data_IF_757364950241
#
_entry.id   IF_757364950241
#
_cell.length_a   1.000
_cell.length_b   1.000
_cell.length_c   1.000
_cell.angle_alpha   90.00
_cell.angle_beta   90.00
_cell.angle_gamma   90.00
#
_symmetry.space_group_name_H-M   'P 1'
#
loop_
_entity.id
_entity.type
_entity.pdbx_description
1 polymer ?
#
# COMPACT_ATOMS: atom_id res chain seq x y z
N UNK A 1 26.77 -8.50 -3.95
CA UNK A 1 26.02 -8.77 -2.91
C UNK A 1 25.61 -9.87 -2.31
N UNK A 2 26.32 -10.71 -2.30
CA UNK A 2 26.62 -11.60 -0.98
C UNK A 2 27.08 -11.17 -0.12
N UNK A 3 28.19 -10.78 0.20
CA UNK A 3 29.28 -10.31 1.00
C UNK A 3 28.09 -9.09 1.85
N UNK A 4 27.15 -8.01 1.20
CA UNK A 4 26.92 -7.38 1.82
C UNK A 4 25.42 -8.08 2.51
N UNK A 5 25.14 -9.24 2.62
CA UNK A 5 23.86 -10.52 2.55
C UNK A 5 25.01 -11.03 4.09
N UNK A 6 26.07 -11.36 3.58
CA UNK A 6 27.19 -11.86 5.16
C UNK A 6 27.32 -10.83 5.92
N UNK A 7 27.68 -9.56 5.73
CA UNK A 7 27.38 -8.57 6.71
C UNK A 7 26.45 -8.51 7.47
N UNK A 8 25.47 -8.29 6.43
CA UNK A 8 24.00 -8.43 7.72
C UNK A 8 23.99 -9.85 8.78
N UNK A 9 24.39 -11.14 8.00
CA UNK A 9 24.47 -11.96 9.13
C UNK A 9 25.62 -11.97 10.43
N UNK A 10 26.53 -11.04 9.92
CA UNK A 10 27.57 -11.06 11.02
C UNK A 10 26.93 -10.02 12.20
N UNK A 11 26.63 -8.94 11.42
CA UNK A 11 25.49 -7.87 12.56
C UNK A 11 24.78 -8.96 14.10
N UNK A 12 23.85 -9.77 13.26
CA UNK A 12 23.10 -10.56 14.25
C UNK A 12 23.94 -11.52 15.03
N UNK A 13 25.12 -11.83 15.02
CA UNK A 13 26.11 -12.95 15.56
C UNK A 13 26.55 -11.69 17.11
N UNK A 14 26.78 -10.78 16.05
CA UNK A 14 27.63 -9.60 17.04
C UNK A 14 26.64 -9.03 18.19
N UNK A 15 25.54 -8.70 17.99
CA UNK A 15 24.40 -7.62 18.87
C UNK A 15 23.16 -8.68 19.18
N UNK A 16 23.30 -10.19 18.58
CA UNK A 16 22.10 -10.87 19.43
C UNK A 16 20.60 -10.42 18.00
N UNK A 17 20.04 -11.63 17.62
CA UNK A 17 18.97 -11.10 17.43
C UNK A 17 17.89 -10.76 18.74
N UNK A 18 17.42 -9.26 18.26
CA UNK A 18 16.49 -8.88 19.35
C UNK A 18 15.51 -9.57 19.40
N UNK A 19 15.44 -11.09 19.77
CA UNK A 19 14.07 -11.66 19.77
C UNK A 19 13.08 -10.91 20.93
N UNK A 20 13.29 -10.53 21.86
CA UNK A 20 12.51 -9.97 23.04
C UNK A 20 12.07 -8.87 22.88
N UNK A 21 12.52 -7.88 22.11
CA UNK A 21 12.82 -6.31 21.53
C UNK A 21 11.26 -5.96 21.02
N UNK A 22 10.18 -5.28 21.65
CA UNK A 22 8.99 -4.91 21.07
C UNK A 22 9.12 -3.89 19.84
N UNK A 23 10.23 -3.81 19.52
CA UNK A 23 11.13 -3.14 18.18
C UNK A 23 12.51 -3.50 17.89
N UNK A 24 12.85 -4.69 17.11
CA UNK A 24 13.66 -4.97 16.42
C UNK A 24 14.36 -4.18 15.57
N UNK A 25 15.87 -3.81 15.41
CA UNK A 25 16.55 -3.41 14.42
C UNK A 25 16.25 -4.27 13.52
N UNK A 26 16.49 -4.19 11.82
CA UNK A 26 17.10 -4.38 10.66
C UNK A 26 18.23 -5.19 10.96
N UNK A 27 18.72 -6.56 10.34
CA UNK A 27 19.66 -6.50 10.06
C UNK A 27 19.76 -6.22 8.92
N UNK A 28 21.62 -5.38 8.28
CA UNK A 28 21.34 -4.55 7.38
C UNK A 28 22.88 -4.63 7.31
N UNK A 29 23.52 -4.95 5.83
CA UNK A 29 24.99 -4.90 5.51
C UNK A 29 24.66 -3.94 4.20
N UNK A 30 26.06 -3.70 4.21
CA UNK A 30 26.22 -2.36 2.77
C UNK A 30 27.91 -2.94 2.17
N UNK A 31 27.83 -2.72 1.36
CA UNK A 31 29.17 -2.62 0.59
C UNK A 31 29.39 -1.78 -0.32
N UNK A 32 30.29 -1.25 0.23
CA UNK A 32 30.54 -0.45 -1.37
C UNK A 32 32.09 -0.24 -2.26
N UNK A 33 31.78 -0.52 -3.42
CA UNK A 33 32.78 -0.98 -4.76
C UNK A 33 32.89 0.63 -5.18
N UNK A 34 34.13 0.97 -4.65
CA UNK A 34 34.60 1.84 -5.18
C UNK A 34 35.15 1.94 -7.17
N UNK A 35 35.40 3.60 -7.54
CA UNK A 35 35.85 3.18 -9.71
C UNK A 35 37.00 2.94 -9.64
N UNK A 36 37.65 2.46 -8.59
CA UNK A 36 38.96 1.98 -8.89
C UNK A 36 39.17 0.35 -8.01
N UNK A 37 38.37 -0.49 -7.99
CA UNK A 37 37.61 -1.35 -7.46
C UNK A 37 37.93 -1.54 -6.11
N UNK A 38 38.56 -0.78 -5.07
CA UNK A 38 38.21 -1.34 -3.32
C UNK A 38 36.91 -1.54 -3.06
N UNK A 39 37.24 -2.20 -2.00
CA UNK A 39 35.86 -2.58 -1.54
C UNK A 39 35.92 -2.74 -0.25
N UNK A 40 34.75 -1.94 0.13
CA UNK A 40 34.60 -1.70 1.97
C UNK A 40 33.23 -2.34 2.30
N UNK A 41 33.72 -2.88 3.56
CA UNK A 41 31.95 -3.67 4.17
C UNK A 41 31.88 -2.96 5.53
N UNK A 42 30.63 -3.19 5.85
CA UNK A 42 29.88 -2.52 6.87
C UNK A 42 28.75 -3.31 6.99
N UNK A 43 28.28 -3.43 8.13
CA UNK A 43 27.31 -3.55 8.89
C UNK A 43 26.60 -2.57 10.05
N UNK A 44 25.20 -2.67 10.25
CA UNK A 44 24.50 -1.51 11.26
C UNK A 44 25.40 -2.17 12.73
N UNK A 45 25.92 -0.95 13.22
CA UNK A 45 26.31 -1.17 14.39
C UNK A 45 28.16 -1.45 14.32
N UNK A 46 28.70 -1.37 13.47
CA UNK A 46 29.96 -2.01 13.34
C UNK A 46 30.55 -1.04 13.99
N UNK A 47 31.29 -1.13 14.74
CA UNK A 47 32.55 -0.32 15.26
C UNK A 47 33.99 0.02 14.52
N UNK A 48 34.77 1.29 14.54
CA UNK A 48 35.45 1.57 13.82
C UNK A 48 36.76 1.57 14.62
N UNK A 49 37.86 2.14 14.07
CA UNK A 49 39.11 2.25 15.16
C UNK A 49 38.30 3.77 15.33
N UNK A 50 39.05 4.03 16.49
CA UNK A 50 38.21 5.37 17.38
C UNK A 50 36.86 5.66 17.67
N UNK A 51 36.30 4.24 17.35
CA UNK A 51 34.94 4.58 18.64
C UNK A 51 34.87 4.00 20.22
N UNK A 52 36.25 3.73 20.65
CA UNK A 52 36.73 3.84 21.82
C UNK A 52 35.66 3.81 22.49
N UNK A 53 34.86 3.09 23.69
CA UNK A 53 33.83 3.80 24.21
C UNK A 53 32.52 4.90 24.06
N UNK A 54 32.15 4.33 22.64
CA UNK A 54 31.50 4.66 21.83
C UNK A 54 30.07 3.58 21.48
N UNK A 55 28.60 4.36 21.91
CA UNK A 55 27.98 3.17 21.22
C UNK A 55 27.18 3.48 20.26
N UNK A 56 27.67 2.44 19.35
CA UNK A 56 27.88 2.10 17.54
C UNK A 56 25.93 1.47 17.00
N UNK A 57 25.43 1.62 18.32
CA UNK A 57 24.25 0.68 17.44
C UNK A 57 23.60 1.21 17.09
N UNK A 58 22.97 2.59 16.32
CA UNK A 58 22.68 3.25 16.13
C UNK A 58 23.14 3.76 14.83
N UNK A 59 24.44 3.76 14.73
CA UNK A 59 25.16 3.84 13.02
C UNK A 59 24.52 2.57 12.13
N UNK A 60 23.66 3.17 11.24
CA UNK A 60 23.54 2.73 9.82
C UNK A 60 24.73 1.96 9.20
N UNK A 61 24.63 1.21 8.77
CA UNK A 61 26.01 0.16 7.71
C UNK A 61 26.12 1.33 6.55
N UNK A 62 25.32 2.12 5.99
CA UNK A 62 25.59 3.02 4.70
C UNK A 62 26.38 4.03 5.23
N UNK A 63 25.81 4.55 6.54
CA UNK A 63 26.82 5.86 7.33
C UNK A 63 27.99 5.40 7.88
N UNK A 64 28.31 4.01 8.30
CA UNK A 64 29.51 3.84 8.56
C UNK A 64 30.47 3.37 7.37
N UNK A 65 29.91 2.38 6.59
CA UNK A 65 30.61 2.73 5.19
C UNK A 65 31.58 3.90 4.55
N UNK A 66 30.43 4.91 4.24
CA UNK A 66 30.84 6.46 3.62
C UNK A 66 31.62 6.78 4.47
N UNK A 67 31.67 7.37 5.66
CA UNK A 67 31.78 8.24 6.75
C UNK A 67 32.94 7.11 7.34
N UNK A 68 33.04 6.04 7.79
CA UNK A 68 34.40 5.96 8.61
C UNK A 68 35.26 4.87 7.83
N UNK A 69 35.05 4.60 6.71
CA UNK A 69 35.54 3.33 6.37
C UNK A 69 35.97 3.64 4.88
N UNK A 70 35.28 4.18 3.83
CA UNK A 70 35.77 4.76 2.63
C UNK A 70 36.75 5.80 2.46
N UNK A 71 37.85 6.41 2.51
CA UNK A 71 38.29 7.55 2.08
C UNK A 71 37.89 8.23 1.70
N UNK A 72 37.83 9.71 1.98
CA UNK A 72 37.15 10.59 1.33
C UNK A 72 37.81 10.87 -0.26
N UNK A 73 36.53 11.46 -1.27
CA UNK A 73 36.96 11.50 -2.44
C UNK A 73 36.83 10.06 -3.12
N UNK A 74 37.01 9.09 -2.74
CA UNK A 74 36.69 7.59 -3.16
C UNK A 74 35.52 6.83 -3.64
N UNK A 75 34.25 7.27 -2.62
CA UNK A 75 33.01 7.24 -3.03
C UNK A 75 32.34 7.87 -4.22
N UNK A 76 33.21 8.86 -4.80
CA UNK A 76 32.42 9.23 -5.69
C UNK A 76 32.20 8.08 -7.19
N UNK A 77 31.18 8.37 -7.50
CA UNK A 77 31.05 7.06 -8.74
C UNK A 77 31.08 5.89 -7.93
N UNK A 78 31.26 5.49 -6.79
CA UNK A 78 31.35 4.32 -6.24
C UNK A 78 29.84 3.30 -6.42
N UNK A 79 29.62 2.14 -6.44
CA UNK A 79 28.70 0.99 -6.81
C UNK A 79 28.37 1.03 -4.86
N UNK A 80 27.25 1.06 -4.29
CA UNK A 80 26.82 0.67 -3.46
C UNK A 80 25.83 -0.63 -3.08
N UNK A 81 25.77 -1.47 -2.33
CA UNK A 81 25.13 -2.77 -2.17
C UNK A 81 24.63 -2.48 -1.07
N UNK A 82 23.57 -2.35 -0.67
CA UNK A 82 22.54 -2.50 0.27
C UNK A 82 21.35 -3.69 0.80
N UNK A 83 21.56 -4.31 1.87
CA UNK A 83 20.29 -4.96 2.22
C UNK A 83 19.67 -4.79 2.72
N UNK A 84 18.92 -3.34 2.82
CA UNK A 84 17.93 -2.80 3.12
C UNK A 84 17.83 -1.66 2.11
N UNK A 85 16.40 -1.10 1.99
CA UNK A 85 16.52 0.21 1.44
C UNK A 85 16.98 1.70 2.21
N UNK A 86 17.80 2.45 1.82
CA UNK A 86 18.13 3.14 2.66
C UNK A 86 17.58 4.25 3.31
N UNK A 87 17.11 4.81 4.24
CA UNK A 87 16.26 5.58 5.46
C UNK A 87 16.64 6.72 4.87
N UNK A 88 15.39 7.53 4.30
CA UNK A 88 15.54 8.79 4.08
C UNK A 88 14.99 9.88 5.50
N UNK A 89 14.89 9.38 6.90
CA UNK A 89 15.06 10.26 7.90
C UNK A 89 16.17 9.39 8.89
N UNK A 90 16.40 10.32 9.99
CA UNK A 90 16.90 9.39 10.90
C UNK A 90 16.44 10.08 12.15
N UNK A 91 16.51 9.55 13.61
CA UNK A 91 16.48 10.15 14.24
C UNK A 91 17.70 10.83 15.27
N UNK A 92 16.99 12.11 15.51
CA UNK A 92 17.53 13.51 15.71
C UNK A 92 18.20 14.39 14.18
N UNK A 93 19.51 15.01 14.76
CA UNK A 93 20.23 15.67 13.23
C UNK A 93 20.48 14.97 12.51
N UNK A 94 20.88 13.75 12.25
CA UNK A 94 21.31 12.83 11.33
C UNK A 94 21.22 13.14 10.20
N UNK A 95 21.89 13.14 9.22
CA UNK A 95 21.79 12.88 7.88
C UNK A 95 21.12 11.48 7.49
N UNK A 96 20.18 11.53 6.44
CA UNK A 96 19.74 9.96 6.31
C UNK A 96 20.58 9.67 5.20
N UNK A 97 20.43 8.45 5.60
CA UNK A 97 21.34 7.18 4.76
C UNK A 97 20.91 7.38 3.06
N UNK A 98 19.98 7.78 2.59
CA UNK A 98 19.42 8.25 1.14
C UNK A 98 20.02 9.77 0.96
N UNK A 99 19.97 10.81 1.70
CA UNK A 99 20.91 12.26 1.18
C UNK A 99 22.34 11.72 1.58
N UNK A 100 23.34 10.88 2.53
CA UNK A 100 24.58 10.71 2.47
C UNK A 100 25.09 10.17 0.87
N UNK A 101 23.92 9.52 0.35
CA UNK A 101 24.16 8.61 -0.58
C UNK A 101 24.53 9.72 -2.05
N UNK A 102 23.39 10.68 -2.26
CA UNK A 102 23.61 11.56 -2.62
C UNK A 102 24.73 12.58 -2.88
N UNK A 103 25.14 12.89 -1.61
CA UNK A 103 26.00 13.51 -1.54
C UNK A 103 27.03 13.30 -1.65
N UNK A 104 27.60 11.70 -1.57
CA UNK A 104 28.75 11.49 -1.75
C UNK A 104 28.76 11.32 -3.27
N UNK A 105 28.02 11.11 -3.86
CA UNK A 105 27.79 11.30 -5.50
C UNK A 105 28.35 9.88 -5.95
N UNK A 106 27.26 9.37 -5.34
CA UNK A 106 27.79 7.51 -5.38
C UNK A 106 26.41 7.14 -7.00
N UNK A 107 27.31 6.60 -8.09
CA UNK A 107 26.77 6.29 -9.35
C UNK A 107 25.59 5.57 -9.40
N UNK A 108 26.14 4.70 -8.83
CA UNK A 108 24.80 3.32 -8.43
C UNK A 108 24.38 2.68 -7.25
N UNK A 109 23.37 2.09 -6.53
CA UNK A 109 22.83 1.84 -5.34
C UNK A 109 22.01 0.37 -5.85
N UNK A 110 22.64 -0.74 -5.55
CA UNK A 110 21.72 -2.10 -5.48
C UNK A 110 21.41 -2.66 -4.25
N UNK A 111 19.76 -3.03 -4.35
CA UNK A 111 19.10 -2.81 -2.77
C UNK A 111 18.41 -4.51 -2.96
N UNK A 112 18.61 -4.41 -1.42
CA UNK A 112 18.70 -6.02 -1.41
C UNK A 112 16.95 -6.52 -1.31
N UNK A 113 16.34 -5.56 -0.09
CA UNK A 113 14.40 -5.82 -0.13
C UNK A 113 14.53 -4.28 0.45
N UNK A 114 12.99 -3.72 0.16
CA UNK A 114 12.51 -2.58 0.33
C UNK A 114 12.17 -2.40 2.00
N UNK A 115 12.47 -1.09 2.57
CA UNK A 115 12.07 -1.04 3.99
C UNK A 115 10.42 -1.05 4.04
N UNK A 116 9.77 -2.04 4.88
CA UNK A 116 8.51 -2.15 4.96
C UNK A 116 7.97 -0.86 5.63
N UNK A 117 8.99 0.18 6.58
CA UNK A 117 8.56 1.93 7.00
C UNK A 117 8.07 2.74 6.35
N UNK A 118 6.58 3.10 6.40
CA UNK A 118 5.93 4.20 5.17
C UNK A 118 6.68 5.69 5.32
N UNK A 119 8.19 5.34 5.70
CA UNK A 119 8.95 6.67 5.64
C UNK A 119 10.28 6.48 4.55
N UNK A 120 9.90 5.13 4.04
CA UNK A 120 10.73 4.74 2.85
C UNK A 120 9.97 5.09 1.58
N UNK A 121 11.24 6.43 1.29
CA UNK A 121 10.73 6.78 -0.06
C UNK A 121 12.48 6.89 -0.66
N UNK A 122 13.92 6.09 0.24
CA UNK A 122 14.99 5.37 -0.69
C UNK A 122 15.41 5.74 -1.93
N UNK A 123 14.40 4.79 -2.56
CA UNK A 123 14.43 4.65 -3.94
C UNK A 123 14.41 5.95 -4.65
N UNK A 124 12.78 6.18 -4.24
CA UNK A 124 12.12 7.51 -4.99
C UNK A 124 13.58 8.69 -4.71
N UNK A 125 14.41 9.13 -3.86
CA UNK A 125 14.77 9.93 -3.21
C UNK A 125 16.33 9.76 -4.11
N UNK A 126 16.84 8.53 -4.58
CA UNK A 126 18.38 8.01 -5.26
C UNK A 126 17.92 8.48 -6.76
N UNK A 127 16.02 8.05 -7.63
CA UNK A 127 16.38 7.90 -8.31
C UNK A 127 16.27 9.37 -8.91
N UNK A 128 15.51 10.43 -8.21
CA UNK A 128 15.19 11.69 -8.33
C UNK A 128 16.86 12.51 -7.87
N UNK A 129 17.79 11.99 -7.49
CA UNK A 129 19.50 12.61 -7.53
C UNK A 129 20.21 11.75 -9.60
N UNK A 130 19.16 11.28 -10.19
CA UNK A 130 19.97 10.28 -11.04
C UNK A 130 20.74 9.43 -10.99
N UNK A 131 20.58 8.68 -9.47
CA UNK A 131 21.53 7.47 -8.79
C UNK A 131 20.73 6.20 -9.78
N UNK A 132 21.52 5.42 -10.25
CA UNK A 132 21.74 3.91 -10.70
C UNK A 132 20.77 3.04 -10.17
N UNK A 133 19.51 2.99 -10.06
CA UNK A 133 19.43 1.77 -9.30
C UNK A 133 18.80 0.04 -9.75
N UNK A 134 19.53 -0.61 -8.77
CA UNK A 134 19.04 -2.22 -9.21
C UNK A 134 18.21 -2.74 -7.92
N UNK A 135 18.69 -4.23 -8.20
CA UNK A 135 17.92 -5.06 -7.14
C UNK A 135 18.98 -6.34 -7.00
N UNK A 136 19.14 -6.89 -5.83
CA UNK A 136 19.48 -8.34 -5.46
C UNK A 136 19.17 -9.50 -6.49
N UNK A 137 19.74 -10.71 -6.83
CA UNK A 137 19.24 -11.18 -7.12
C UNK A 137 18.02 -12.14 -6.14
N UNK A 138 17.06 -12.60 -6.59
CA UNK A 138 15.83 -13.04 -6.38
C UNK A 138 16.05 -14.26 -4.61
N UNK A 139 16.49 -14.64 -4.99
CA UNK A 139 17.30 -15.92 -4.03
C UNK A 139 17.88 -15.37 -2.64
N UNK A 140 18.76 -14.28 -3.26
CA UNK A 140 19.36 -13.35 -1.72
C UNK A 140 18.23 -12.63 -1.21
N UNK A 141 16.91 -12.01 -1.53
CA UNK A 141 16.37 -11.03 -1.77
C UNK A 141 15.34 -11.94 -0.30
N UNK A 142 15.19 -13.02 -1.02
CA UNK A 142 14.42 -14.51 0.03
C UNK A 142 15.41 -14.25 1.14
N UNK A 143 16.61 -14.55 1.04
CA UNK A 143 17.23 -14.49 2.19
C UNK A 143 17.30 -13.41 2.79
N UNK A 144 17.44 -12.48 2.55
CA UNK A 144 17.52 -11.24 3.43
C UNK A 144 16.11 -11.11 4.04
N UNK A 145 14.97 -11.13 3.44
CA UNK A 145 13.76 -11.39 4.20
C UNK A 145 13.77 -12.14 5.24
N UNK A 146 14.03 -13.58 5.17
CA UNK A 146 14.00 -14.70 6.15
C UNK A 146 14.65 -13.95 7.60
N UNK A 147 16.27 -13.31 7.12
CA UNK A 147 16.92 -12.86 7.90
C UNK A 147 16.72 -11.72 8.48
N UNK A 148 15.94 -10.73 8.28
CA UNK A 148 15.02 -9.83 8.75
C UNK A 148 13.25 -10.36 9.27
N UNK A 149 13.09 -11.70 9.21
CA UNK A 149 11.84 -11.72 9.44
C UNK A 149 10.95 -11.41 10.46
N UNK A 150 11.77 -11.44 11.97
CA UNK A 150 11.05 -10.73 13.13
C UNK A 150 10.70 -9.34 12.79
N UNK A 151 12.06 -8.54 11.95
CA UNK A 151 12.00 -6.99 12.00
C UNK A 151 10.61 -6.86 11.20
N UNK A 152 10.45 -7.56 9.73
CA UNK A 152 9.19 -7.02 9.01
C UNK A 152 8.31 -7.55 9.89
N UNK A 153 8.09 -8.69 10.61
CA UNK A 153 6.87 -9.14 11.34
C UNK A 153 6.59 -7.82 12.28
N UNK A 154 7.56 -7.31 13.23
CA UNK A 154 6.88 -6.04 13.89
C UNK A 154 7.36 -4.94 13.42
N UNK A 155 7.15 -4.52 12.32
CA UNK A 155 6.66 -3.33 11.28
C UNK A 155 5.61 -3.54 10.83
N UNK A 156 4.85 -4.99 10.05
CA UNK A 156 3.46 -5.33 9.70
C UNK A 156 2.72 -5.89 11.26
N UNK A 157 3.23 -6.13 12.16
CA UNK A 157 2.16 -5.67 13.67
C UNK A 157 2.05 -4.87 13.93
N UNK A 158 2.77 -3.59 13.62
CA UNK A 158 3.13 -2.54 14.11
C UNK A 158 2.07 -1.67 12.91
N UNK A 159 1.96 -2.69 11.53
CA UNK A 159 1.24 -1.88 10.38
C UNK A 159 -0.19 -2.16 10.94
N UNK A 160 -0.60 -2.48 11.65
CA UNK A 160 -2.51 -2.61 12.15
C UNK A 160 -2.62 -1.40 13.57
N UNK A 161 -1.51 -1.17 13.61
CA UNK A 161 -1.53 0.71 14.38
C UNK A 161 -0.78 1.86 13.76
N UNK A 162 -0.75 1.84 12.67
CA UNK A 162 -0.65 2.91 12.32
C UNK A 162 -1.03 4.53 12.63
N UNK A 163 -0.23 5.36 12.91
CA UNK A 163 -1.24 6.80 13.67
C UNK A 163 -2.40 7.39 12.77
N UNK A 164 -1.53 7.48 11.23
CA UNK A 164 -2.31 7.94 10.29
C UNK A 164 -3.66 6.58 10.20
N UNK A 165 -3.73 5.68 10.61
CA UNK A 165 -4.94 5.26 10.21
C UNK A 165 -5.86 5.98 11.30
N UNK A 166 -5.73 5.97 12.39
CA UNK A 166 -6.81 6.99 13.73
C UNK A 166 -6.88 8.43 12.78
N UNK A 167 -6.06 9.17 12.20
CA UNK A 167 -6.55 10.12 11.24
C UNK A 167 -7.21 10.35 10.33
N UNK A 168 -6.82 9.21 9.62
CA UNK A 168 -7.72 9.02 8.35
C UNK A 168 -9.19 8.27 8.57
N UNK A 169 -9.36 7.60 9.90
CA UNK A 169 -10.38 7.34 10.08
C UNK A 169 -11.47 8.53 10.72
N UNK A 170 -10.88 9.24 11.38
CA UNK A 170 -11.39 10.61 12.18
C UNK A 170 -11.75 11.16 10.88
N UNK A 171 -10.89 11.74 9.82
CA UNK A 171 -11.46 12.73 8.65
C UNK A 171 -12.67 11.88 8.23
N UNK A 172 -12.42 10.37 8.00
CA UNK A 172 -13.78 10.03 7.63
C UNK A 172 -14.94 10.10 8.46
N UNK A 173 -15.27 10.89 9.74
CA UNK A 173 -16.13 10.71 10.76
C UNK A 173 -16.33 9.19 11.66
N UNK A 174 -15.36 8.81 11.64
CA UNK A 174 -15.27 7.20 12.47
C UNK A 174 -16.33 6.16 11.36
N UNK A 175 -16.38 6.50 10.16
CA UNK A 175 -17.42 5.87 9.53
C UNK A 175 -16.53 4.36 8.63
N UNK A 176 -15.11 4.54 9.01
CA UNK A 176 -13.75 3.74 7.96
C UNK A 176 -13.18 3.31 9.20
N UNK A 177 -12.75 1.83 9.29
CA UNK A 177 -11.62 1.35 9.38
C UNK A 177 -10.80 0.74 8.93
N UNK A 178 -9.64 0.60 8.91
CA UNK A 178 -8.21 0.52 8.68
C UNK A 178 -8.10 -0.83 9.04
N UNK A 179 -8.28 -2.08 8.44
CA UNK A 179 -8.06 -3.38 8.94
C UNK A 179 -6.54 -4.01 8.12
N UNK A 180 -5.50 -3.25 7.89
CA UNK A 180 -4.08 -3.43 7.48
C UNK A 180 -3.36 -2.63 6.11
N UNK A 181 -2.57 -2.48 6.45
CA UNK A 181 -1.49 -2.03 5.28
C UNK A 181 -0.24 -3.06 5.02
N UNK A 182 0.03 -3.73 3.77
CA UNK A 182 0.23 -4.82 3.51
C UNK A 182 1.20 -4.82 2.42
N UNK A 183 2.30 -5.23 2.60
CA UNK A 183 3.47 -5.27 1.29
C UNK A 183 3.29 -5.98 -0.31
N UNK A 184 2.44 -6.75 -0.11
CA UNK A 184 1.53 -7.86 -1.06
C UNK A 184 -0.08 -7.87 -0.44
N UNK A 185 -0.86 -8.43 -1.77
CA UNK A 185 -2.28 -9.00 -1.61
C UNK A 185 -1.78 -10.06 -0.69
N UNK A 186 -2.85 -10.24 0.27
CA UNK A 186 -3.40 -11.21 1.15
C UNK A 186 -3.80 -12.57 0.03
N UNK A 187 -3.46 -13.84 0.85
CA UNK A 187 -4.05 -14.88 0.04
C UNK A 187 -5.51 -15.33 0.60
N UNK A 188 -6.30 -15.59 -0.20
CA UNK A 188 -7.62 -15.90 0.01
C UNK A 188 -7.86 -17.23 0.89
N UNK A 189 -8.29 -17.53 1.75
CA UNK A 189 -8.41 -18.79 2.35
C UNK A 189 -10.58 -19.58 2.55
N UNK A 190 -10.46 -19.30 1.35
CA UNK A 190 -12.12 -20.20 1.92
C UNK A 190 -12.38 -21.01 2.98
N UNK A 191 -13.43 -21.17 3.88
CA UNK A 191 -13.46 -22.02 5.15
C UNK A 191 -14.92 -22.13 5.13
N UNK A 192 -15.93 -21.52 4.19
CA UNK A 192 -16.64 -22.05 4.31
C UNK A 192 -18.01 -21.44 3.42
N UNK A 193 -19.29 -22.12 3.42
CA UNK A 193 -20.29 -20.89 2.96
C UNK A 193 -21.23 -20.50 4.08
N UNK A 194 -21.83 -19.46 3.97
CA UNK A 194 -22.70 -18.42 4.60
C UNK A 194 -23.99 -19.35 4.98
N UNK A 195 -24.75 -19.27 6.21
CA UNK A 195 -25.35 -19.88 6.86
C UNK A 195 -26.46 -18.74 7.04
N UNK A 196 -27.04 -18.75 5.78
CA UNK A 196 -28.79 -18.34 5.34
C UNK A 196 -29.34 -18.01 6.97
N UNK A 197 -29.66 -16.85 7.42
CA UNK A 197 -30.85 -16.83 8.28
C UNK A 197 -31.92 -17.28 8.36
N UNK A 198 -32.25 -18.31 9.05
CA UNK A 198 -33.64 -18.77 8.74
C UNK A 198 -35.42 -17.87 9.00
N UNK A 199 -35.04 -16.87 9.52
CA UNK A 199 -35.70 -15.71 9.55
C UNK A 199 -36.05 -14.97 8.11
N UNK A 200 -34.76 -14.95 7.18
CA UNK A 200 -35.06 -14.19 6.09
C UNK A 200 -35.51 -14.97 4.66
N UNK A 201 -35.90 -16.58 5.27
CA UNK A 201 -36.21 -17.34 3.86
C UNK A 201 -37.05 -17.16 3.03
N UNK A 202 -37.82 -16.79 3.33
CA UNK A 202 -39.26 -16.55 2.39
C UNK A 202 -38.69 -15.24 1.64
N UNK A 203 -38.32 -14.08 2.13
CA UNK A 203 -37.90 -13.74 1.08
C UNK A 203 -36.72 -13.30 -0.46
N UNK A 204 -35.98 -14.33 0.37
CA UNK A 204 -34.93 -15.32 -0.66
C UNK A 204 -35.69 -15.88 -1.11
N UNK A 205 -36.08 -16.82 -1.43
CA UNK A 205 -36.87 -18.11 -1.93
C UNK A 205 -37.49 -16.84 -3.08
N UNK A 206 -38.37 -16.21 -2.94
CA UNK A 206 -38.86 -14.84 -4.01
C UNK A 206 -38.01 -14.24 -4.89
N UNK A 207 -37.07 -13.75 -4.68
CA UNK A 207 -35.82 -12.99 -5.02
C UNK A 207 -35.30 -14.44 -6.05
N UNK A 208 -34.91 -15.67 -5.54
CA UNK A 208 -34.43 -16.77 -6.61
C UNK A 208 -35.09 -17.18 -7.45
N UNK A 209 -36.49 -16.95 -7.51
CA UNK A 209 -37.44 -17.52 -8.38
C UNK A 209 -37.75 -16.31 -9.51
N UNK A 210 -38.08 -14.53 -8.66
CA UNK A 210 -37.45 -13.80 -10.04
C UNK A 210 -36.16 -13.73 -10.69
N UNK A 211 -35.22 -13.94 -9.97
CA UNK A 211 -34.28 -13.96 -10.73
C UNK A 211 -34.23 -15.46 -11.77
N UNK A 212 -34.45 -16.48 -11.60
CA UNK A 212 -34.55 -17.65 -12.56
C UNK A 212 -35.78 -17.25 -13.95
N UNK A 213 -36.60 -16.58 -13.52
CA UNK A 213 -37.71 -16.16 -14.26
C UNK A 213 -36.96 -14.76 -15.33
N UNK A 214 -36.17 -14.22 -14.62
CA UNK A 214 -35.41 -12.77 -15.57
C UNK A 214 -34.37 -13.05 -16.56
N UNK A 215 -33.38 -14.12 -15.62
CA UNK A 215 -32.18 -14.10 -16.45
C UNK A 215 -31.69 -16.06 -16.08
N UNK A 216 -32.02 -16.97 -15.91
CA UNK A 216 -31.99 -18.10 -16.72
C UNK A 216 -30.91 -18.34 -16.24
N UNK A 217 -30.39 -18.85 -14.43
CA UNK A 217 -29.49 -19.01 -13.84
C UNK A 217 -28.10 -19.00 -13.64
N UNK A 218 -27.63 -17.39 -13.98
CA UNK A 218 -26.66 -16.67 -13.34
C UNK A 218 -26.74 -16.78 -12.02
N UNK A 219 -25.74 -17.07 -11.79
CA UNK A 219 -25.02 -17.70 -10.04
C UNK A 219 -23.74 -16.21 -9.79
N UNK A 220 -24.09 -14.93 -9.26
CA UNK A 220 -23.34 -14.22 -8.58
C UNK A 220 -22.55 -15.07 -7.17
N UNK A 221 -21.52 -15.24 -7.29
CA UNK A 221 -20.88 -15.49 -6.13
C UNK A 221 -19.75 -14.79 -5.27
N UNK A 222 -20.74 -14.06 -4.31
CA UNK A 222 -19.37 -12.93 -3.27
C UNK A 222 -19.13 -13.67 -2.04
N UNK A 223 -17.64 -13.23 -1.64
CA UNK A 223 -17.24 -13.69 -0.18
C UNK A 223 -17.93 -12.48 0.68
N UNK A 224 -17.80 -13.54 1.84
CA UNK A 224 -18.02 -12.01 2.92
C UNK A 224 -16.41 -12.43 3.85
N UNK A 225 -16.30 -11.16 4.25
CA UNK A 225 -14.64 -11.38 5.31
C UNK A 225 -15.16 -12.06 6.61
N UNK A 226 -14.53 -12.46 6.92
CA UNK A 226 -14.20 -13.23 8.66
C UNK A 226 -12.76 -12.99 9.53
N UNK A 227 -12.10 -12.82 8.86
CA UNK A 227 -10.96 -12.03 9.60
C UNK A 227 -9.33 -12.30 8.79
N UNK A 228 -8.43 -11.01 9.12
CA UNK A 228 -7.27 -11.11 9.04
C UNK A 228 -6.32 -11.90 10.00
N UNK A 229 -5.64 -12.76 9.28
CA UNK A 229 -4.89 -14.03 10.38
C UNK A 229 -3.33 -13.19 10.74
N UNK A 230 -2.81 -13.75 11.87
CA UNK A 230 -1.63 -13.23 12.79
C UNK A 230 -0.37 -12.41 11.82
N UNK A 231 -0.39 -12.47 10.54
CA UNK A 231 0.66 -12.76 9.16
C UNK A 231 -0.26 -11.54 8.64
N UNK A 232 -1.34 -10.81 8.40
CA UNK A 232 -1.97 -10.41 7.98
C UNK A 232 -2.08 -10.49 6.55
N UNK A 233 -0.75 -11.68 5.80
CA UNK A 233 -1.40 -11.96 4.72
C UNK A 233 -2.56 -12.92 4.00
N UNK A 234 -3.71 -13.32 4.90
CA UNK A 234 -4.86 -14.13 4.87
C UNK A 234 -5.73 -13.62 4.80
N UNK A 235 -6.52 -13.68 4.31
CA UNK A 235 -8.29 -13.29 4.48
C UNK A 235 -9.13 -14.60 4.55
N UNK A 236 -9.80 -15.08 5.23
CA UNK A 236 -10.65 -15.85 5.58
C UNK A 236 -12.04 -15.63 5.11
N UNK A 237 -12.54 -16.03 4.08
CA UNK A 237 -13.73 -15.82 3.99
C UNK A 237 -14.51 -17.06 3.67
N UNK A 238 -16.24 -16.57 3.84
CA UNK A 238 -17.26 -17.85 3.36
C UNK A 238 -18.16 -17.34 2.16
N UNK A 239 -18.40 -18.23 1.37
CA UNK A 239 -19.24 -18.25 0.11
C UNK A 239 -20.96 -17.71 0.56
N UNK A 240 -20.94 -16.70 -0.21
CA UNK A 240 -22.28 -15.88 -0.14
C UNK A 240 -22.76 -15.89 -1.38
N UNK A 241 -24.29 -15.93 -1.58
CA UNK A 241 -25.16 -15.63 -2.94
C UNK A 241 -25.40 -14.21 -2.79
N UNK A 242 -25.39 -13.46 -4.14
CA UNK A 242 -25.61 -12.64 -4.52
C UNK A 242 -27.40 -12.34 -4.25
N UNK A 243 -28.40 -12.58 -3.82
CA UNK A 243 -29.80 -12.89 -3.79
C UNK A 243 -29.99 -12.91 -2.58
N UNK A 244 -28.98 -13.68 -1.62
CA UNK A 244 -29.04 -13.84 -0.38
C UNK A 244 -28.13 -12.46 0.06
N UNK A 245 -27.26 -11.23 -0.79
CA UNK A 245 -26.83 -10.27 -0.10
C UNK A 245 -27.67 -9.18 -0.07
N UNK A 246 -28.46 -9.06 -1.36
CA UNK A 246 -29.79 -8.46 -1.70
C UNK A 246 -30.37 -8.87 -0.13
N UNK A 247 -31.09 -9.70 -0.28
CA UNK A 247 -31.74 -9.82 0.59
C UNK A 247 -31.45 -9.29 2.41
N UNK A 248 -30.15 -9.59 2.48
CA UNK A 248 -30.09 -9.48 3.54
C UNK A 248 -29.83 -7.38 3.77
N UNK A 249 -29.50 -7.25 2.56
CA UNK A 249 -29.45 -5.54 2.90
C UNK A 249 -31.36 -4.76 2.75
N UNK A 250 -31.60 -5.79 2.36
CA UNK A 250 -33.45 -5.40 2.04
C UNK A 250 -33.77 -5.22 4.12
N UNK A 251 -33.38 -6.74 4.56
CA UNK A 251 -33.90 -6.41 5.77
C UNK A 251 -32.69 -5.22 7.17
N UNK A 252 -32.30 -4.34 6.33
CA UNK A 252 -31.12 -4.02 7.14
C UNK A 252 -29.98 -4.39 7.83
N UNK A 253 -30.09 -5.45 7.83
CA UNK A 253 -28.40 -5.85 7.52
C UNK A 253 -27.17 -5.18 6.63
N UNK A 254 -26.17 -5.25 7.17
CA UNK A 254 -24.70 -4.84 6.13
C UNK A 254 -24.07 -5.49 6.51
N UNK A 255 -24.20 -7.00 5.38
CA UNK A 255 -22.59 -8.19 5.56
C UNK A 255 -22.00 -7.94 4.79
N UNK A 256 -20.61 -8.29 5.34
CA UNK A 256 -19.09 -7.78 5.22
C UNK A 256 -18.49 -8.40 4.21
N UNK A 257 -19.33 -7.76 2.87
CA UNK A 257 -18.57 -8.00 1.61
C UNK A 257 -16.64 -7.59 1.23
N UNK A 258 -16.40 -8.21 0.11
CA UNK A 258 -14.91 -8.34 0.03
C UNK A 258 -14.81 -8.05 -0.99
N UNK A 259 -14.38 -6.39 -1.45
CA UNK A 259 -13.84 -5.94 -2.98
C UNK A 259 -12.78 -5.59 -3.17
N UNK A 260 -12.00 -5.79 -4.21
CA UNK A 260 -10.71 -5.20 -4.71
C UNK A 260 -10.56 -4.23 -5.65
N UNK A 261 -9.85 -3.27 -5.29
CA UNK A 261 -9.60 -1.99 -6.34
C UNK A 261 -8.84 -1.06 -6.17
N UNK A 262 -8.58 0.27 -7.01
CA UNK A 262 -7.22 1.02 -7.19
C UNK A 262 -7.30 2.12 -7.45
N UNK A 263 -6.56 2.64 -6.98
CA UNK A 263 -6.45 4.26 -7.18
C UNK A 263 -5.40 3.99 -8.70
N UNK A 264 -6.05 5.31 -9.79
CA UNK A 264 -5.73 4.93 -10.79
C UNK A 264 -5.03 6.53 -11.66
N UNK A 265 -3.83 6.32 -11.46
CA UNK A 265 -3.09 7.19 -12.04
C UNK A 265 -2.60 7.89 -13.05
N UNK A 266 -2.92 8.88 -14.04
CA UNK A 266 -1.87 9.27 -15.19
C UNK A 266 -1.07 9.97 -14.94
N UNK A 267 0.20 10.10 -14.55
CA UNK A 267 1.28 11.12 -14.86
C UNK A 267 1.15 12.23 -15.65
N UNK A 268 1.28 11.46 -17.06
CA UNK A 268 1.64 12.95 -18.15
C UNK A 268 0.14 13.97 -18.02
N UNK A 269 -1.41 13.05 -17.92
CA UNK A 269 -2.26 14.24 -17.44
C UNK A 269 -2.49 15.08 -16.34
N UNK A 270 -1.55 14.61 -15.37
CA UNK A 270 -1.55 15.28 -14.19
C UNK A 270 -2.92 14.70 -13.03
N UNK A 271 -3.63 13.75 -13.08
CA UNK A 271 -5.10 13.51 -12.87
C UNK A 271 -4.97 11.99 -12.36
N UNK A 272 -6.03 12.02 -11.35
CA UNK A 272 -6.22 10.28 -10.88
C UNK A 272 -7.75 10.33 -11.51
N UNK A 273 -8.18 8.96 -11.53
CA UNK A 273 -9.26 8.73 -12.43
C UNK A 273 -10.46 7.98 -11.35
N UNK A 274 -11.23 8.51 -11.30
CA UNK A 274 -12.40 7.79 -10.46
C UNK A 274 -13.63 7.53 -11.17
N UNK A 275 -14.27 6.49 -10.19
CA UNK A 275 -16.03 6.06 -10.75
C UNK A 275 -17.25 6.93 -10.40
N UNK A 276 -17.90 7.67 -11.24
CA UNK A 276 -19.01 7.71 -10.79
C UNK A 276 -20.18 7.09 -11.42
N UNK A 277 -20.69 6.80 -10.09
CA UNK A 277 -21.74 5.60 -9.85
C UNK A 277 -22.88 5.89 -10.22
N UNK A 278 -23.58 4.96 -11.12
CA UNK A 278 -24.77 5.21 -11.55
C UNK A 278 -25.68 5.46 -11.05
N UNK A 279 -27.03 6.20 -11.55
CA UNK A 279 -28.01 6.34 -10.90
C UNK A 279 -28.52 5.34 -9.99
N UNK A 280 -28.82 4.42 -10.41
CA UNK A 280 -29.52 2.94 -10.31
C UNK A 280 -29.02 1.99 -9.61
N UNK A 281 -27.94 2.06 -9.53
CA UNK A 281 -26.48 1.40 -8.31
C UNK A 281 -27.63 1.27 -7.15
N UNK A 282 -27.27 0.33 -6.56
CA UNK A 282 -28.06 -0.35 -4.86
C UNK A 282 -27.22 0.62 -3.66
N UNK A 283 -26.31 0.74 -3.89
CA UNK A 283 -25.23 1.92 -3.14
C UNK A 283 -24.87 2.33 -3.53
N UNK A 284 -25.32 3.81 -2.89
CA UNK A 284 -24.19 5.49 -2.86
C UNK A 284 -24.35 5.59 -4.27
N UNK A 285 -25.62 5.98 -4.51
CA UNK A 285 -25.54 6.23 -6.30
C UNK A 285 -25.43 7.60 -6.60
N UNK A 286 -24.78 8.00 -8.02
CA UNK A 286 -24.57 9.29 -8.27
C UNK A 286 -23.18 10.03 -7.63
N UNK A 287 -22.59 9.29 -6.76
CA UNK A 287 -21.04 9.60 -6.00
C UNK A 287 -20.19 9.16 -6.20
N UNK A 288 -18.98 9.82 -6.52
CA UNK A 288 -17.95 9.24 -7.07
C UNK A 288 -17.24 8.13 -5.92
N UNK A 289 -16.65 7.25 -5.96
CA UNK A 289 -15.68 6.00 -5.78
C UNK A 289 -14.47 5.98 -6.71
N UNK A 290 -13.32 5.24 -5.97
CA UNK A 290 -12.39 4.60 -6.72
C UNK A 290 -12.90 3.50 -7.07
N UNK A 291 -12.26 3.30 -8.15
CA UNK A 291 -12.51 1.20 -8.66
C UNK A 291 -12.29 0.36 -7.83
N UNK A 292 -13.57 -0.44 -7.77
CA UNK A 292 -13.55 -0.95 -6.58
C UNK A 292 -14.40 -2.25 -7.18
N UNK A 293 -14.58 -3.53 -7.18
CA UNK A 293 -15.57 -4.17 -7.80
C UNK A 293 -15.55 -6.01 -6.75
N UNK A 294 -16.58 -6.50 -6.54
CA UNK A 294 -16.78 -7.90 -6.03
C UNK A 294 -15.55 -8.98 -6.21
N UNK A 295 -15.27 -9.10 -4.46
CA UNK A 295 -14.30 -10.41 -4.85
C UNK A 295 -15.18 -12.11 -5.50
N UNK A 296 -15.40 -12.07 -6.75
CA UNK A 296 -16.28 -13.28 -7.32
C UNK A 296 -15.24 -14.46 -7.25
N UNK A 297 -14.76 -15.78 -6.36
CA UNK A 297 -13.95 -17.07 -7.12
C UNK A 297 -14.71 -17.27 -7.86
N UNK A 298 -13.67 -17.81 -8.76
CA UNK A 298 -13.60 -18.85 -9.92
C UNK A 298 -13.89 -20.17 -9.58
N UNK A 299 -14.87 -20.48 -10.17
CA UNK A 299 -15.48 -21.88 -10.34
C UNK A 299 -14.31 -23.04 -9.53
N UNK A 300 -13.60 -23.20 -10.31
CA UNK A 300 -11.94 -24.20 -9.91
C UNK A 300 -10.79 -23.96 -9.77
N UNK A 301 -9.49 -24.35 -9.08
CA UNK A 301 -8.46 -24.11 -9.14
C UNK A 301 -8.03 -22.76 -8.89
N UNK A 302 -7.68 -21.97 -7.59
CA UNK A 302 -6.96 -20.64 -7.74
C UNK A 302 -5.55 -20.41 -6.91
N UNK A 303 -4.70 -19.70 -7.36
CA UNK A 303 -3.51 -19.54 -6.74
C UNK A 303 -3.75 -18.52 -6.52
N UNK A 304 -3.09 -17.39 -5.76
CA UNK A 304 -2.80 -16.52 -4.93
C UNK A 304 -3.36 -15.28 -5.55
N UNK A 305 -2.90 -14.81 -6.71
CA UNK A 305 -3.25 -14.06 -7.39
C UNK A 305 -4.46 -13.45 -7.68
N UNK A 306 -5.85 -13.68 -7.13
CA UNK A 306 -7.40 -13.73 -7.37
C UNK A 306 -7.57 -12.24 -6.83
N UNK A 307 -7.40 -11.67 -5.73
CA UNK A 307 -7.64 -10.46 -5.68
C UNK A 307 -6.86 -9.45 -6.72
N UNK A 308 -5.68 -9.60 -7.21
CA UNK A 308 -5.33 -8.92 -7.92
C UNK A 308 -5.92 -8.91 -9.74
N UNK A 309 -6.55 -10.04 -9.55
CA UNK A 309 -7.12 -10.47 -11.12
C UNK A 309 -8.64 -9.54 -10.97
N UNK A 310 -9.02 -9.76 -9.39
CA UNK A 310 -10.53 -9.49 -9.52
C UNK A 310 -10.34 -7.36 -9.54
N UNK A 311 -9.72 -7.40 -9.39
CA UNK A 311 -9.43 -5.60 -9.61
C UNK A 311 -8.87 -5.38 -10.75
N UNK A 312 -7.90 -5.97 -11.52
CA UNK A 312 -8.14 -5.56 -12.74
C UNK A 312 -9.09 -5.99 -13.76
N UNK A 313 -9.80 -6.88 -13.12
CA UNK A 313 -11.09 -7.12 -14.26
C UNK A 313 -12.18 -6.23 -13.74
N UNK A 314 -12.64 -5.65 -12.71
CA UNK A 314 -13.21 -4.78 -12.22
C UNK A 314 -13.05 -3.66 -12.47
N UNK A 315 -11.68 -3.30 -13.11
CA UNK A 315 -10.93 -1.60 -13.67
C UNK A 315 -10.76 -1.40 -15.27
N UNK A 316 -10.72 -3.12 -15.99
CA UNK A 316 -11.51 -3.08 -17.35
C UNK A 316 -12.81 -3.05 -17.70
N UNK A 317 -13.62 -3.29 -16.54
CA UNK A 317 -15.03 -3.46 -17.14
C UNK A 317 -15.51 -2.59 -16.59
N UNK A 318 -15.24 -1.62 -15.60
CA UNK A 318 -15.89 0.03 -15.28
C UNK A 318 -15.00 0.67 -16.13
N UNK A 319 -13.60 0.86 -16.65
CA UNK A 319 -12.67 1.87 -16.96
C UNK A 319 -12.21 1.47 -18.55
N UNK A 320 -12.48 0.68 -19.06
CA UNK A 320 -11.70 -0.02 -20.73
C UNK A 320 -10.67 -0.39 -20.20
N UNK A 321 -10.01 -0.13 -19.07
CA UNK A 321 -8.36 0.41 -18.83
C UNK A 321 -7.98 -0.84 -18.35
N UNK A 322 -6.66 -1.63 -18.67
CA UNK A 322 -6.18 -2.56 -17.40
C UNK A 322 -4.74 -1.68 -16.70
N UNK A 323 -4.86 -0.81 -15.59
CA UNK A 323 -3.48 -0.62 -15.16
C UNK A 323 -2.56 -0.82 -14.95
N UNK A 324 -0.99 -0.45 -14.71
CA UNK A 324 0.26 -1.35 -14.55
C UNK A 324 0.59 -0.65 -12.74
N UNK A 325 0.90 -1.72 -12.53
CA UNK A 325 1.63 -2.05 -11.09
C UNK A 325 3.44 -2.10 -10.92
N UNK A 326 3.84 -1.20 -10.96
CA UNK A 326 5.29 -1.28 -10.81
C UNK A 326 5.38 -2.40 -9.30
N UNK A 327 5.43 -1.61 -8.50
CA UNK A 327 5.12 -1.62 -6.99
C UNK A 327 3.75 -1.33 -6.39
N UNK A 328 3.09 -1.88 -5.54
CA UNK A 328 2.06 -2.20 -5.10
C UNK A 328 1.65 -2.43 -3.10
N UNK A 329 1.59 -1.49 -2.78
CA UNK A 329 0.85 -1.60 -1.20
C UNK A 329 -0.37 -1.53 -1.39
N UNK A 330 -0.65 -2.54 -0.51
CA UNK A 330 -2.27 -3.00 -0.48
C UNK A 330 -2.62 -2.51 0.69
N UNK A 331 -3.84 -1.98 1.24
CA UNK A 331 -4.51 -1.03 2.43
C UNK A 331 -6.04 -1.96 2.30
N UNK A 332 -6.27 -2.46 3.37
CA UNK A 332 -7.55 -3.23 3.59
C UNK A 332 -8.37 -2.36 4.23
N UNK A 333 -9.23 -1.75 3.93
CA UNK A 333 -10.16 -0.69 4.00
C UNK A 333 -11.81 -0.93 4.45
N UNK A 334 -12.40 -1.03 5.84
CA UNK A 334 -13.62 -1.49 5.82
C UNK A 334 -14.89 -0.23 6.22
N UNK A 335 -15.39 -0.29 5.30
CA UNK A 335 -16.53 0.91 5.60
C UNK A 335 -17.70 0.30 6.13
N UNK A 336 -17.93 1.17 7.18
CA UNK A 336 -18.59 0.08 8.43
C UNK A 336 -20.44 1.06 8.36
N UNK A 337 -20.42 1.98 7.32
CA UNK A 337 -21.70 2.60 6.54
C UNK A 337 -22.61 1.23 5.92
N UNK A 338 -21.71 0.40 4.72
CA UNK A 338 -22.57 -0.11 4.19
C UNK A 338 -21.97 -1.88 3.97
N UNK A 339 -20.36 -1.87 5.09
CA UNK A 339 -19.98 -3.43 4.68
C UNK A 339 -19.30 -3.58 4.36
N UNK A 340 -18.58 -2.63 3.07
CA UNK A 340 -17.58 -3.37 2.36
C UNK A 340 -15.91 -3.50 2.70
N UNK A 341 -15.44 -4.46 2.61
CA UNK A 341 -14.25 -4.67 3.16
C UNK A 341 -13.48 -4.34 1.82
N UNK A 342 -12.98 -3.02 1.46
CA UNK A 342 -11.69 -2.78 0.16
C UNK A 342 -10.66 -3.21 0.55
N UNK A 343 -10.01 -4.14 -0.32
CA UNK A 343 -9.09 -4.21 -0.70
C UNK A 343 -7.87 -3.68 -1.85
N UNK A 344 -7.22 -2.27 -1.76
CA UNK A 344 -6.97 -1.31 -2.23
C UNK A 344 -5.57 -1.92 -2.73
N UNK A 345 -5.53 -1.50 -4.27
CA UNK A 345 -4.24 -1.52 -4.48
C UNK A 345 -3.74 0.30 -4.96
N UNK A 346 -2.29 0.08 -4.34
CA UNK A 346 -2.11 2.10 -4.75
C UNK A 346 -0.58 1.37 -5.63
N UNK A 347 -1.03 2.91 -6.32
CA UNK A 347 0.42 2.90 -7.87
C UNK A 347 -0.31 2.10 -8.81
N UNK A 348 -1.54 2.32 -9.31
CA UNK A 348 -1.99 1.87 -10.44
C UNK A 348 -1.58 2.85 -11.40
N UNK A 349 -1.02 2.79 -12.79
CA UNK A 349 -1.02 3.74 -13.39
C UNK A 349 -1.64 3.23 -14.64
N UNK A 350 -1.62 4.25 -15.80
CA UNK A 350 -2.18 3.84 -17.25
C UNK A 350 -1.45 5.08 -17.80
N UNK A 351 -0.94 5.15 -19.07
CA UNK A 351 -0.23 5.98 -19.57
C UNK A 351 -1.07 6.66 -20.79
N UNK A 352 -1.19 8.14 -20.89
CA UNK A 352 -1.50 8.87 -21.48
C UNK A 352 -2.86 8.05 -22.71
N UNK A 353 -1.82 7.65 -23.66
CA UNK A 353 -2.75 6.38 -24.71
C UNK A 353 -3.75 5.72 -24.51
N UNK A 354 -3.78 5.14 -23.24
CA UNK A 354 -4.71 4.33 -23.14
C UNK A 354 -6.28 5.85 -21.77
N UNK A 355 -5.85 6.95 -21.61
CA UNK A 355 -6.97 7.92 -21.21
C UNK A 355 -7.83 7.94 -22.17
N UNK A 356 -7.68 7.94 -23.48
CA UNK A 356 -8.25 8.22 -24.57
C UNK A 356 -9.40 7.06 -24.66
N UNK A 357 -9.29 5.53 -23.85
CA UNK A 357 -9.83 4.46 -23.97
C UNK A 357 -10.98 4.71 -22.67
N UNK A 358 -10.77 5.37 -22.10
CA UNK A 358 -11.53 5.58 -20.26
C UNK A 358 -13.13 5.60 -20.87
N UNK A 359 -13.52 4.82 -20.59
CA UNK A 359 -15.44 4.89 -20.98
C UNK A 359 -15.91 4.45 -19.77
N UNK A 360 -17.21 4.88 -19.56
CA UNK A 360 -18.20 4.09 -18.43
C UNK A 360 -18.57 3.12 -19.07
N UNK A 361 -18.67 2.67 -18.25
CA UNK A 361 -19.66 0.91 -18.14
C UNK A 361 -20.95 1.34 -17.77
N UNK A 362 -22.31 0.34 -17.54
CA UNK A 362 -23.27 0.54 -17.60
C UNK A 362 -23.40 0.56 -15.73
N UNK A 363 -22.20 0.54 -15.08
CA UNK A 363 -22.11 1.22 -13.64
C UNK A 363 -21.52 1.98 -13.14
N UNK A 364 -21.40 3.14 -14.21
CA UNK A 364 -20.81 4.36 -14.14
C UNK A 364 -20.21 5.34 -15.13
N UNK A 365 -19.45 6.07 -14.64
CA UNK A 365 -18.78 7.03 -15.90
C UNK A 365 -17.13 7.46 -14.91
N UNK A 366 -16.23 7.19 -15.82
CA UNK A 366 -14.92 7.06 -15.24
C UNK A 366 -14.80 8.99 -15.09
N UNK A 367 -14.75 9.92 -14.54
CA UNK A 367 -14.04 11.49 -14.05
C UNK A 367 -12.64 11.95 -13.82
N UNK A 368 -12.22 12.21 -14.31
CA UNK A 368 -10.48 12.90 -14.52
C UNK A 368 -11.03 13.88 -13.14
N UNK A 369 -10.16 13.89 -12.33
CA UNK A 369 -9.58 15.04 -11.37
C UNK A 369 -8.06 15.18 -11.48
N UNK A 370 -8.07 16.79 -11.58
CA UNK A 370 -6.72 16.81 -12.00
C UNK A 370 -6.09 16.88 -10.71
N UNK A 371 -4.52 16.92 -10.27
CA UNK A 371 -3.92 16.93 -9.19
C UNK A 371 -4.38 18.44 -8.32
N UNK A 372 -4.37 19.29 -8.65
CA UNK A 372 -4.66 20.41 -8.08
C UNK A 372 -6.08 20.63 -8.09
N UNK A 373 -7.31 20.02 -8.42
CA UNK A 373 -8.44 19.99 -7.90
C UNK A 373 -8.82 18.99 -6.87
N UNK A 374 -8.36 17.98 -6.46
CA UNK A 374 -8.33 16.67 -5.29
C UNK A 374 -9.08 17.60 -4.15
N UNK A 375 -8.31 19.01 -3.66
CA UNK A 375 -8.73 18.96 -2.72
C UNK A 375 -9.93 19.89 -2.25
N UNK A 376 -10.34 20.70 -3.75
CA UNK A 376 -11.46 21.31 -4.17
C UNK A 376 -12.65 20.19 -4.39
N UNK A 377 -12.62 19.00 -4.76
CA UNK A 377 -13.20 17.82 -5.16
C UNK A 377 -13.61 17.01 -3.80
N UNK A 378 -12.69 16.63 -2.82
CA UNK A 378 -12.81 16.13 -1.87
C UNK A 378 -13.28 16.96 -0.87
N UNK A 379 -12.84 18.35 -0.18
CA UNK A 379 -13.41 19.06 0.57
C UNK A 379 -14.54 19.69 0.10
N UNK A 380 -15.02 20.50 -1.17
CA UNK A 380 -16.06 21.12 -0.90
C UNK A 380 -17.00 20.44 -1.73
N UNK A 381 -16.98 19.33 -2.10
CA UNK A 381 -17.77 18.12 -2.36
C UNK A 381 -17.85 16.84 -1.61
N UNK A 382 -17.50 16.55 -0.42
CA UNK A 382 -17.55 15.67 0.15
C UNK A 382 -18.90 14.98 -0.09
N UNK A 383 -20.09 14.69 0.28
CA UNK A 383 -21.48 14.23 0.08
C UNK A 383 -21.21 14.11 -1.23
N UNK A 384 -20.79 14.14 -2.14
CA UNK A 384 -20.74 13.61 -3.58
C UNK A 384 -19.90 12.48 -3.81
N UNK A 385 -19.14 12.05 -2.45
CA UNK A 385 -18.45 10.98 -2.70
C UNK A 385 -18.90 10.03 -1.63
N UNK A 386 -18.89 8.53 -2.16
CA UNK A 386 -18.46 7.25 -1.08
C UNK A 386 -17.27 7.92 -0.04
N UNK A 387 -17.99 7.35 1.37
CA UNK A 387 -16.55 7.98 2.20
C UNK A 387 -15.63 6.70 2.01
N UNK A 388 -15.66 5.62 1.69
CA UNK A 388 -14.55 4.77 1.70
C UNK A 388 -13.59 5.11 0.12
N UNK A 389 -14.04 5.86 -0.80
CA UNK A 389 -13.65 6.56 -1.95
C UNK A 389 -12.55 7.62 -1.49
N UNK A 390 -13.23 8.59 -0.30
CA UNK A 390 -12.43 10.10 0.58
C UNK A 390 -11.31 8.86 1.00
N UNK A 391 -11.41 8.15 1.86
CA UNK A 391 -10.06 7.28 2.63
C UNK A 391 -9.23 6.79 1.95
N UNK A 392 -9.63 5.86 0.87
CA UNK A 392 -8.90 5.47 -0.36
C UNK A 392 -7.33 7.04 -0.81
N UNK A 393 -8.23 8.13 -1.15
CA UNK A 393 -7.54 8.56 -1.58
C UNK A 393 -6.71 9.22 -0.77
N UNK A 394 -7.31 9.73 0.48
CA UNK A 394 -6.08 9.75 1.71
C UNK A 394 -5.20 9.39 2.10
N UNK A 395 -5.41 7.66 2.33
CA UNK A 395 -4.23 6.82 1.97
C UNK A 395 -3.26 7.08 1.10
N UNK A 396 -3.71 7.20 -0.02
CA UNK A 396 -2.81 6.72 -1.29
C UNK A 396 -2.20 8.65 -1.37
N UNK A 397 -2.73 10.15 -1.07
CA UNK A 397 -1.84 11.14 -0.43
C UNK A 397 -0.48 10.42 0.33
N UNK A 398 -1.40 9.91 1.28
CA UNK A 398 0.05 9.46 2.61
C UNK A 398 0.85 8.75 2.40
N UNK A 399 0.85 7.84 1.35
CA UNK A 399 1.49 6.64 0.71
C UNK A 399 2.84 7.68 0.16
N UNK A 400 2.42 8.64 0.01
CA UNK A 400 3.44 9.57 -1.41
C UNK A 400 3.00 9.67 -2.44
N UNK A 401 1.58 9.62 -2.50
CA UNK A 401 0.79 9.62 -4.06
C UNK A 401 1.71 8.80 -5.25
N UNK A 402 1.59 7.28 -4.21
CA UNK A 402 2.52 5.99 -5.50
C UNK A 402 1.75 6.35 -7.40
N UNK A 403 2.60 5.83 -8.06
CA UNK A 403 2.59 6.48 -9.22
C UNK A 403 2.05 8.29 -10.26
N UNK A 404 1.75 9.19 -9.29
CA UNK A 404 2.41 10.52 -9.94
C UNK A 404 3.82 10.89 -10.29
N UNK A 405 3.85 12.00 -10.64
CA UNK A 405 5.04 12.66 -10.87
C UNK A 405 5.92 12.89 -9.59
N UNK A 406 6.86 12.84 -9.90
CA UNK A 406 8.24 13.60 -8.64
C UNK A 406 7.67 14.70 -8.22
N UNK A 407 6.98 15.58 -8.62
CA UNK A 407 6.97 17.05 -8.17
C UNK A 407 5.85 17.07 -7.51
N UNK A 408 4.70 16.14 -7.98
CA UNK A 408 3.81 15.68 -7.17
C UNK A 408 3.78 15.49 -6.00
N UNK A 409 4.31 14.66 -5.87
CA UNK A 409 4.67 13.36 -4.61
C UNK A 409 5.46 14.42 -3.69
N UNK A 410 6.79 14.51 -3.48
CA UNK A 410 7.64 15.11 -3.09
C UNK A 410 7.19 16.26 -2.35
N UNK A 411 6.26 17.36 -3.05
CA UNK A 411 5.70 18.78 -2.18
C UNK A 411 4.18 18.95 -1.99
N UNK A 412 3.67 18.49 -3.06
CA UNK A 412 1.83 18.03 -3.46
C UNK A 412 1.34 17.49 -2.57
N UNK A 413 1.47 15.81 -2.36
CA UNK A 413 1.04 15.07 -1.89
C UNK A 413 0.61 15.08 -0.53
N UNK A 414 2.01 15.50 0.27
CA UNK A 414 2.11 15.34 1.90
C UNK A 414 1.35 16.94 2.16
N UNK A 415 1.06 18.03 1.86
CA UNK A 415 0.51 18.98 1.73
C UNK A 415 -0.94 19.13 1.71
N UNK A 416 -0.97 18.17 0.32
CA UNK A 416 -2.73 18.31 0.07
C UNK A 416 -3.63 17.15 1.31
N UNK A 417 -2.83 15.95 1.51
CA UNK A 417 -3.15 15.34 2.78
C UNK A 417 -3.04 15.90 3.87
N UNK A 418 -2.35 17.02 4.47
CA UNK A 418 -2.45 17.74 5.67
C UNK A 418 -3.54 18.45 5.81
N UNK A 419 -4.08 19.60 4.31
CA UNK A 419 -5.24 20.44 4.31
C UNK A 419 -6.49 19.57 4.35
N UNK A 420 -6.67 18.37 3.11
CA UNK A 420 -7.77 17.52 3.52
C UNK A 420 -8.25 17.22 4.51
N UNK A 421 -7.50 16.48 5.43
CA UNK A 421 -7.54 16.13 6.80
C UNK A 421 -8.16 17.19 8.05
N UNK A 422 -7.02 17.86 7.87
CA UNK A 422 -7.94 19.56 8.56
C UNK A 422 -8.98 20.45 8.56
N UNK A 423 -9.13 20.03 7.13
CA UNK A 423 -10.55 20.79 6.81
C UNK A 423 -11.70 19.73 6.90
N UNK A 424 -11.79 18.31 7.17
CA UNK A 424 -12.41 17.17 7.50
C UNK A 424 -12.33 17.01 8.64
N UNK A 425 -11.41 17.43 9.65
CA UNK A 425 -11.29 17.37 11.15
C UNK A 425 -11.49 18.46 11.75
N UNK A 426 -12.37 19.58 11.70
CA UNK A 426 -12.51 20.80 12.25
C UNK A 426 -12.07 20.65 13.53
N UNK A 427 -11.23 21.57 13.84
CA UNK A 427 -10.90 21.52 15.69
C UNK A 427 -12.03 22.04 16.28
N UNK A 428 -12.14 21.66 17.58
CA UNK A 428 -13.43 22.30 18.37
C UNK A 428 -13.72 23.65 18.30
N UNK A 429 -12.32 24.60 18.35
CA UNK A 429 -12.31 25.54 18.19
C UNK A 429 -12.97 26.35 16.90
N UNK A 430 -13.17 26.10 15.68
CA UNK A 430 -13.11 26.23 14.30
C UNK A 430 -15.06 25.88 13.34
N UNK A 431 -15.82 25.20 14.26
CA UNK A 431 -17.12 25.18 13.92
C UNK A 431 -17.46 26.53 14.19
N UNK A 432 -18.46 27.35 13.14
CA UNK A 432 -18.87 28.60 12.89
C UNK A 432 -20.15 27.87 13.87
N UNK A 433 -20.12 29.16 15.10
CA UNK A 433 -21.61 29.23 16.08
C UNK A 433 -23.11 29.40 15.43
#
# INVERSE_FOLDING_TARGET
>A
MELAVQQAREQGSCYGSGENAIRPNPLVGCVVVTPKGNVYTSYRGKKCDGDEGRNCANDHAEYTALEKLVPQGEHVGATVFTTLEPCTRREGNAVSCADRLVDAKVKRVVIGYLDPDDRGHGISKLADANIELAFFEPDLMNEIRKLNQHFLDSRLASSLCRPWFSEIERACGNKIKILGDLATAPKMKRVGKYAFPPELNEPYEKNVRRNEEQWGGWIEQIAEFKSLTQGGSVIEYEDYDYLQWKTLREAGRKPRAIYAGAIVVCADTGSIYVHRRAPDVATEPNKLHSFAGGFIVAHQNISDETLLHACLRELQEESGVQPQFAETRVVIVENLDIGWIDVMFFGGTIPDSHVQRLKGSREGQVVPIPFDEIEKSICHNKDNWVISGIAHHLIWLKLGAPGAPSWFRQKNAPMLYKNICQWLTPSESSRPS
#
